data_IF_315812529855
#
_entry.id   IF_315812529855
#
_cell.length_a   1.000
_cell.length_b   1.000
_cell.length_c   1.000
_cell.angle_alpha   90.00
_cell.angle_beta   90.00
_cell.angle_gamma   90.00
#
_symmetry.space_group_name_H-M   'P 1'
#
loop_
_entity.id
_entity.type
_entity.pdbx_description
1 polymer ?
#
# COMPACT_ATOMS: atom_id res chain seq x y z
N UNK A 1 6.85 -10.31 -0.69
CA UNK A 1 5.11 -9.60 -0.71
C UNK A 1 4.96 -10.88 0.62
N UNK A 2 3.48 -10.48 1.34
CA UNK A 2 2.77 -11.51 1.76
C UNK A 2 1.26 -11.26 1.30
N UNK A 3 0.62 -12.65 2.57
CA UNK A 3 -0.93 -12.65 2.02
C UNK A 3 -1.54 -12.88 3.35
N UNK A 4 -2.76 -13.07 3.34
CA UNK A 4 -3.34 -12.98 4.53
C UNK A 4 -3.27 -11.69 5.56
N UNK A 5 -3.95 -11.67 6.95
CA UNK A 5 -4.09 -10.49 7.55
C UNK A 5 -3.23 -9.58 7.26
N UNK A 6 -2.00 -9.76 6.54
CA UNK A 6 -1.18 -8.27 6.54
C UNK A 6 -1.31 -7.69 4.96
N UNK A 7 -2.26 -8.20 4.26
CA UNK A 7 -2.99 -7.52 3.19
C UNK A 7 -4.14 -6.93 3.39
N UNK A 8 -4.93 -7.28 4.68
CA UNK A 8 -6.02 -6.72 5.36
C UNK A 8 -5.71 -5.22 5.88
N UNK A 9 -4.86 -5.45 6.75
CA UNK A 9 -4.68 -4.11 7.92
C UNK A 9 -3.44 -3.54 7.14
N UNK A 10 -3.96 -1.98 7.80
CA UNK A 10 -2.50 -1.41 6.91
C UNK A 10 -1.54 -0.77 8.15
N UNK A 11 -1.74 -1.62 9.54
CA UNK A 11 -0.43 -1.38 10.40
C UNK A 11 -0.09 -3.02 10.32
N UNK A 12 -0.40 -3.79 9.99
CA UNK A 12 0.57 -4.73 9.54
C UNK A 12 1.34 -4.99 8.41
N UNK A 13 0.48 -4.64 7.09
CA UNK A 13 1.51 -3.84 5.89
C UNK A 13 2.62 -2.79 6.33
N UNK A 14 2.21 -2.16 7.22
CA UNK A 14 2.96 -0.64 7.56
C UNK A 14 4.20 -1.41 8.44
N UNK A 15 4.28 -2.36 9.11
CA UNK A 15 5.00 -3.55 10.33
C UNK A 15 6.17 -4.17 9.36
N UNK A 16 5.54 -4.80 8.40
CA UNK A 16 5.83 -5.91 7.28
C UNK A 16 6.94 -4.66 6.67
N UNK A 17 6.71 -3.84 5.97
CA UNK A 17 7.49 -3.27 5.23
C UNK A 17 8.44 -2.53 6.00
N UNK A 18 8.25 -2.47 7.47
CA UNK A 18 9.67 -1.46 7.79
C UNK A 18 10.43 -2.78 8.58
N UNK A 19 10.23 -3.74 8.73
CA UNK A 19 10.84 -5.13 9.21
C UNK A 19 11.27 -5.62 8.05
N UNK A 20 11.21 -5.23 6.84
CA UNK A 20 12.03 -5.71 5.29
C UNK A 20 13.04 -4.36 4.87
N UNK A 21 12.96 -3.04 5.61
CA UNK A 21 13.99 -1.91 5.51
C UNK A 21 13.18 -1.25 4.16
N UNK A 22 11.81 -1.48 3.77
CA UNK A 22 11.66 -0.83 2.54
C UNK A 22 10.91 0.55 2.83
N UNK A 23 11.22 1.55 1.68
CA UNK A 23 10.37 2.60 1.56
C UNK A 23 9.13 2.92 0.96
N UNK A 24 8.55 2.17 0.76
CA UNK A 24 7.06 1.59 -0.22
C UNK A 24 6.78 0.40 0.20
N UNK A 25 5.04 0.61 0.49
CA UNK A 25 4.22 -0.77 0.17
C UNK A 25 3.22 -0.36 -0.39
N UNK A 26 2.33 -1.55 -0.98
CA UNK A 26 1.45 -1.34 -1.80
C UNK A 26 0.21 -2.45 -1.10
N UNK A 27 -0.96 -2.05 -1.19
CA UNK A 27 -1.82 -3.12 -0.34
C UNK A 27 -3.42 -3.29 -1.08
N UNK A 28 -3.18 -4.61 -1.07
CA UNK A 28 -4.76 -4.90 -1.97
C UNK A 28 -5.77 -5.72 -1.08
N UNK A 29 -7.01 -5.29 -0.44
CA UNK A 29 -7.81 -7.11 0.28
C UNK A 29 -8.76 -7.41 -0.33
N UNK A 30 -8.60 -8.60 0.08
CA UNK A 30 -10.18 -9.41 0.15
C UNK A 30 -10.37 -9.83 1.32
N UNK A 31 -11.69 -8.74 2.60
CA UNK A 31 -12.08 -8.87 3.79
C UNK A 31 -11.01 -9.19 4.31
N UNK A 32 -11.26 -9.65 5.21
CA UNK A 32 -10.09 -10.34 6.17
C UNK A 32 -8.32 -10.57 5.47
N UNK A 33 -8.67 -11.01 4.31
CA UNK A 33 -7.16 -11.25 3.83
C UNK A 33 -7.28 -10.55 2.98
N UNK A 34 -5.86 -10.13 2.04
CA UNK A 34 -5.34 -9.36 1.01
C UNK A 34 -3.76 -10.07 0.41
N UNK A 35 -3.42 -8.77 0.38
CA UNK A 35 -2.07 -9.08 -0.47
C UNK A 35 -1.21 -8.12 -0.07
N UNK A 36 -0.21 -7.61 0.52
CA UNK A 36 1.10 -6.45 0.42
C UNK A 36 2.34 -6.95 -0.13
N UNK A 37 2.95 -5.66 -0.97
CA UNK A 37 4.54 -5.55 -1.69
C UNK A 37 4.78 -4.87 -0.85
N UNK A 38 6.01 -4.70 -0.37
CA UNK A 38 7.14 -3.65 -0.26
C UNK A 38 8.11 -3.95 -1.08
N UNK A 39 8.75 -2.38 -1.16
CA UNK A 39 9.33 -2.05 -2.33
C UNK A 39 9.94 -0.38 -1.89
N UNK A 40 11.19 -0.54 -2.94
CA UNK A 40 12.33 0.85 -2.32
C UNK A 40 11.89 1.92 -3.86
N UNK A 41 11.77 1.63 -4.74
CA UNK A 41 11.54 2.01 -6.33
C UNK A 41 9.64 2.25 -6.59
N UNK A 42 9.36 3.06 -6.55
CA UNK A 42 8.25 3.15 -7.33
C UNK A 42 8.53 3.71 -9.06
N UNK A 43 7.92 2.03 -9.25
CA UNK A 43 8.68 2.39 -10.87
C UNK A 43 7.57 2.80 -11.55
N UNK A 44 6.39 2.78 -11.29
CA UNK A 44 5.17 3.49 -12.11
C UNK A 44 4.45 4.44 -11.29
N UNK A 45 3.63 5.33 -12.37
CA UNK A 45 2.60 6.30 -11.72
C UNK A 45 1.57 5.14 -11.82
N UNK A 46 -0.15 5.23 -11.31
CA UNK A 46 -0.44 4.57 -10.95
C UNK A 46 -1.36 4.34 -12.09
N UNK A 47 -1.66 3.22 -12.62
CA UNK A 47 -2.33 3.21 -13.81
C UNK A 47 -3.95 3.07 -14.25
N UNK A 48 -4.82 3.66 -12.58
CA UNK A 48 -5.52 3.52 -12.62
C UNK A 48 -6.14 4.29 -11.16
N UNK A 49 -7.19 5.31 -11.02
CA UNK A 49 -7.71 5.85 -9.51
C UNK A 49 -8.96 5.35 -9.90
N UNK A 50 -9.71 3.98 -9.91
CA UNK A 50 -10.92 4.03 -9.86
C UNK A 50 -11.16 3.55 -8.59
N UNK A 51 -12.87 3.36 -8.37
CA UNK A 51 -13.55 3.09 -6.91
C UNK A 51 -12.48 2.12 -6.33
N UNK A 52 -12.25 0.86 -6.80
CA UNK A 52 -11.16 -0.08 -6.43
C UNK A 52 -10.13 0.36 -5.56
N UNK A 53 -9.43 1.21 -6.00
CA UNK A 53 -8.03 1.65 -5.37
C UNK A 53 -8.74 2.91 -3.85
N UNK A 54 -9.49 2.56 -3.95
CA UNK A 54 -10.56 3.48 -2.51
C UNK A 54 -11.10 3.00 -1.72
N UNK A 55 -11.36 2.00 -1.22
CA UNK A 55 -11.89 0.86 -0.43
C UNK A 55 -10.99 1.30 0.64
N UNK A 56 -11.60 1.28 1.79
CA UNK A 56 -11.29 1.79 3.32
C UNK A 56 -10.73 0.33 3.73
N UNK A 57 -9.61 0.70 4.67
CA UNK A 57 -8.75 -0.86 5.53
C UNK A 57 -10.06 -0.87 6.47
N UNK A 58 -10.21 -2.44 6.90
CA UNK A 58 -10.52 -2.67 7.80
C UNK A 58 -10.42 -2.27 9.43
N UNK A 59 -9.25 -2.32 9.43
CA UNK A 59 -8.49 -1.25 10.93
C UNK A 59 -8.94 -0.14 11.17
N UNK A 60 -8.59 0.76 9.97
CA UNK A 60 -8.10 1.59 9.83
C UNK A 60 -9.00 2.78 8.74
N UNK A 61 -10.05 2.66 8.79
CA UNK A 61 -10.79 3.44 7.56
C UNK A 61 -10.64 4.98 7.57
N UNK A 62 -9.69 5.49 7.70
CA UNK A 62 -8.94 6.79 7.00
C UNK A 62 -8.05 6.32 6.31
N UNK A 63 -7.39 5.23 6.07
CA UNK A 63 -6.96 4.52 5.39
C UNK A 63 -7.26 3.50 3.81
N UNK A 64 -6.88 3.97 3.03
CA UNK A 64 -7.59 2.78 1.94
C UNK A 64 -6.69 1.75 1.51
N UNK A 65 -7.13 0.38 1.49
CA UNK A 65 -6.46 -0.64 1.53
C UNK A 65 -6.80 -1.01 0.17
N UNK A 66 -7.35 -0.37 -1.04
CA UNK A 66 -7.68 -1.18 -2.27
C UNK A 66 -8.56 -2.41 -2.26
N UNK A 67 -8.61 -3.27 -3.25
CA UNK A 67 -9.65 -4.27 -3.46
C UNK A 67 -8.71 -5.09 -4.49
N UNK A 68 -9.18 -6.45 -4.26
CA UNK A 68 -8.40 -7.54 -4.61
C UNK A 68 -10.32 -8.52 -5.09
N UNK A 69 -9.97 -8.99 -5.78
CA UNK A 69 -10.84 -10.05 -6.64
C UNK A 69 -12.21 -9.81 -6.31
N UNK A 70 -13.00 -10.86 -5.77
CA UNK A 70 -14.55 -10.37 -5.34
C UNK A 70 -15.17 -9.18 -4.64
N UNK A 71 -13.75 -8.06 -4.13
CA UNK A 71 -14.41 -7.14 -3.38
C UNK A 71 -14.25 -5.86 -4.06
N UNK A 72 -13.19 -6.24 -5.27
CA UNK A 72 -13.53 -5.00 -6.59
C UNK A 72 -14.64 -4.87 -7.18
N UNK A 73 -15.82 -6.33 -6.78
CA UNK A 73 -17.37 -5.81 -7.39
C UNK A 73 -17.21 -5.90 -8.79
N UNK A 74 -17.61 -5.41 -9.73
CA UNK A 74 -17.78 -5.44 -10.85
C UNK A 74 -16.67 -5.02 -12.00
N UNK A 75 -15.59 -4.63 -11.31
CA UNK A 75 -14.20 -4.30 -12.17
C UNK A 75 -13.46 -5.38 -12.73
N UNK A 76 -12.88 -5.00 -14.00
CA UNK A 76 -12.74 -5.95 -15.16
C UNK A 76 -11.10 -6.03 -14.46
N UNK A 77 -10.12 -6.98 -14.48
CA UNK A 77 -8.73 -7.41 -14.23
C UNK A 77 -8.43 -6.13 -15.60
N UNK A 78 -6.49 -5.28 -15.33
CA UNK A 78 -6.37 -4.65 -15.81
C UNK A 78 -5.92 -5.16 -17.28
N UNK A 79 -5.65 -4.36 -18.38
CA UNK A 79 -4.96 -5.04 -19.54
C UNK A 79 -3.71 -6.21 -19.06
N UNK A 80 -3.69 -7.31 -19.45
CA UNK A 80 -3.05 -8.49 -19.34
C UNK A 80 -2.60 -8.97 -17.71
N UNK A 81 -3.74 -8.09 -17.32
CA UNK A 81 -3.73 -9.08 -15.40
C UNK A 81 -4.54 -10.27 -15.50
N UNK A 82 -4.58 -10.98 -15.08
CA UNK A 82 -5.40 -12.37 -14.55
C UNK A 82 -5.97 -12.00 -13.60
N UNK A 83 -6.12 -11.54 -12.55
CA UNK A 83 -6.80 -11.25 -10.92
C UNK A 83 -7.21 -9.89 -11.07
N UNK A 84 -8.55 -9.72 -10.83
CA UNK A 84 -8.57 -7.68 -10.32
C UNK A 84 -8.08 -7.14 -8.86
N UNK A 85 -7.48 -6.46 -9.17
CA UNK A 85 -6.68 -6.05 -8.17
C UNK A 85 -6.24 -4.20 -8.24
N UNK A 86 -6.79 -4.03 -7.29
CA UNK A 86 -6.13 -2.18 -7.05
C UNK A 86 -5.20 -2.15 -5.93
N UNK A 87 -4.49 -1.66 -6.25
CA UNK A 87 -3.48 -1.24 -5.18
C UNK A 87 -3.52 0.33 -4.32
N UNK A 88 -3.48 0.07 -3.19
CA UNK A 88 -3.41 1.60 -2.31
C UNK A 88 -1.85 1.58 -2.01
N UNK A 89 -1.11 2.51 -2.62
CA UNK A 89 0.40 2.54 -2.46
C UNK A 89 0.82 3.65 -1.30
N UNK A 90 1.90 3.47 0.01
CA UNK A 90 1.92 4.04 1.11
C UNK A 90 3.29 4.18 0.93
N UNK A 91 4.04 5.57 1.41
CA UNK A 91 5.47 5.56 2.02
C UNK A 91 5.26 4.81 3.23
N UNK A 92 6.50 4.44 3.74
CA UNK A 92 6.84 4.32 4.99
C UNK A 92 7.60 4.90 5.70
N UNK A 93 7.13 6.42 6.01
CA UNK A 93 7.39 7.41 6.41
C UNK A 93 9.32 7.09 7.12
N UNK A 94 9.76 7.47 6.38
CA UNK A 94 11.61 7.46 6.60
C UNK A 94 11.25 8.61 7.89
N UNK A 95 11.99 8.14 9.41
CA UNK A 95 11.94 9.08 10.37
C UNK A 95 12.56 10.16 9.68
N UNK A 96 12.01 10.87 9.65
CA UNK A 96 12.58 12.72 9.19
C UNK A 96 14.00 12.79 9.69
N UNK A 97 15.25 12.65 8.83
CA UNK A 97 16.13 13.08 9.56
C UNK A 97 15.90 14.31 9.58
N UNK A 98 15.84 15.07 10.95
CA UNK A 98 15.87 16.22 11.71
C UNK A 98 17.05 17.09 10.59
N UNK A 99 16.22 17.89 10.10
CA UNK A 99 17.06 19.20 8.99
C UNK A 99 18.16 19.35 10.38
N UNK A 100 19.46 18.95 10.69
CA UNK A 100 20.65 19.53 11.19
C UNK A 100 20.48 21.12 9.97
N UNK A 101 20.34 22.06 11.11
CA UNK A 101 20.34 23.91 10.42
C UNK A 101 21.90 23.52 10.69
N UNK A 102 22.93 23.97 9.39
CA UNK A 102 23.94 24.14 9.40
C UNK A 102 24.43 25.41 10.66
N UNK A 103 25.38 25.25 11.14
CA UNK A 103 25.61 25.93 12.51
C UNK A 103 26.37 27.94 11.35
N UNK A 104 25.68 28.47 11.75
CA UNK A 104 26.63 29.83 11.36
C UNK A 104 27.41 30.24 12.30
N UNK A 105 28.41 30.25 12.40
CA UNK A 105 29.63 31.09 12.79
C UNK A 105 29.33 32.22 12.53
N UNK A 106 29.43 33.53 12.93
CA UNK A 106 29.90 34.85 13.05
C UNK A 106 29.95 35.39 14.47
#
# INVERSE_FOLDING_TARGET
YMGGEYGSSIELARSFAKELGMKYFAISRTDSDGHVFAFNEMRSTPKSSDSGCNKPCLDNDNYKCGCADELCGSLKPGQGEANVRRWSTYEVIPKKKSKRTPKTEL
#
